data_IF_986801977449
#
_entry.id   IF_986801977449
#
_cell.length_a   1.000
_cell.length_b   1.000
_cell.length_c   1.000
_cell.angle_alpha   90.00
_cell.angle_beta   90.00
_cell.angle_gamma   90.00
#
_symmetry.space_group_name_H-M   'P 1'
#
loop_
_entity.id
_entity.type
_entity.pdbx_description
1 polymer ?
#
# COMPACT_ATOMS: atom_id res chain seq x y z
N UNK A 1 -7.04 -8.77 -7.32
CA UNK A 1 -6.65 -7.96 -8.61
C UNK A 1 -7.66 -9.19 -9.31
N UNK A 2 -8.32 -8.75 -10.52
CA UNK A 2 -9.13 -9.78 -11.38
C UNK A 2 -8.08 -10.00 -12.54
N UNK A 3 -7.13 -8.67 -13.41
CA UNK A 3 -7.12 -9.08 -14.38
C UNK A 3 -5.67 -9.38 -15.46
N UNK A 4 -4.91 -10.18 -14.23
CA UNK A 4 -3.48 -11.07 -14.63
C UNK A 4 -2.36 -10.30 -14.98
N UNK A 5 -2.81 -8.77 -15.85
CA UNK A 5 -1.82 -7.92 -15.83
C UNK A 5 -0.59 -7.40 -15.07
N UNK A 6 -1.12 -7.29 -13.51
CA UNK A 6 -0.21 -6.39 -13.00
C UNK A 6 1.27 -6.69 -12.76
N UNK A 7 1.26 -8.24 -13.06
CA UNK A 7 2.99 -8.72 -12.77
C UNK A 7 3.93 -8.32 -13.99
N UNK A 8 3.38 -7.88 -15.26
CA UNK A 8 3.87 -7.04 -16.55
C UNK A 8 4.63 -5.59 -15.98
N UNK A 9 3.86 -5.17 -15.23
CA UNK A 9 4.37 -4.01 -14.73
C UNK A 9 5.46 -3.68 -14.59
N UNK A 10 6.22 -4.89 -14.14
CA UNK A 10 7.47 -5.40 -13.88
C UNK A 10 9.10 -4.94 -14.81
N UNK A 11 8.25 -4.76 -16.04
CA UNK A 11 8.89 -4.28 -17.36
C UNK A 11 8.98 -2.60 -17.21
N UNK A 12 8.51 -2.21 -16.90
CA UNK A 12 8.60 -0.61 -17.30
C UNK A 12 9.90 0.01 -16.42
N UNK A 13 10.12 -0.61 -14.94
CA UNK A 13 11.72 -0.48 -15.04
C UNK A 13 12.75 -1.49 -15.48
N UNK A 14 12.17 -3.11 -15.59
CA UNK A 14 13.29 -3.62 -15.69
C UNK A 14 13.47 -4.05 -17.25
N UNK A 15 14.71 -4.61 -17.18
CA UNK A 15 15.12 -5.06 -18.60
C UNK A 15 14.68 -6.91 -18.71
N UNK A 16 14.65 -7.46 -17.69
CA UNK A 16 14.87 -8.52 -17.18
C UNK A 16 14.30 -9.23 -15.99
N UNK A 17 13.02 -9.87 -15.67
CA UNK A 17 12.37 -10.55 -14.85
C UNK A 17 12.84 -12.24 -14.86
N UNK A 18 13.39 -12.68 -13.47
CA UNK A 18 13.42 -14.00 -13.15
C UNK A 18 12.05 -14.39 -12.13
N UNK A 19 11.39 -15.52 -12.28
CA UNK A 19 10.37 -15.62 -11.48
C UNK A 19 11.36 -17.10 -11.14
N UNK A 20 11.72 -17.29 -9.26
CA UNK A 20 12.01 -18.51 -8.76
C UNK A 20 10.85 -18.97 -8.02
N UNK A 21 10.10 -19.92 -8.21
CA UNK A 21 9.01 -20.14 -7.66
C UNK A 21 9.28 -22.06 -6.89
N UNK A 22 8.66 -22.28 -5.58
CA UNK A 22 8.36 -23.94 -5.38
C UNK A 22 7.01 -23.83 -4.60
N UNK A 23 6.22 -24.97 -5.13
CA UNK A 23 5.23 -24.93 -4.70
C UNK A 23 5.30 -25.91 -3.05
N UNK A 24 4.45 -26.00 -2.17
CA UNK A 24 4.79 -26.39 -0.95
C UNK A 24 4.39 -28.10 -1.06
N UNK A 25 3.54 -28.50 -2.49
CA UNK A 25 3.51 -30.21 -2.40
C UNK A 25 4.85 -30.86 -3.55
N UNK A 26 5.93 -29.37 -4.02
CA UNK A 26 6.95 -29.89 -4.65
C UNK A 26 8.08 -29.60 -3.97
N UNK A 27 9.27 -30.76 -3.67
CA UNK A 27 10.32 -31.00 -3.65
C UNK A 27 11.61 -29.76 -4.17
N UNK A 28 12.72 -29.83 -2.81
CA UNK A 28 13.71 -28.54 -2.96
C UNK A 28 14.01 -28.47 -4.46
N UNK A 29 14.36 -29.27 -5.39
CA UNK A 29 15.00 -29.78 -6.87
C UNK A 29 13.92 -29.91 -7.69
N UNK A 30 13.08 -29.97 -7.24
CA UNK A 30 11.52 -29.50 -7.88
C UNK A 30 11.04 -28.27 -8.92
N UNK A 31 11.74 -27.50 -8.20
CA UNK A 31 11.19 -26.19 -8.48
C UNK A 31 11.73 -25.31 -9.85
N UNK A 32 10.86 -24.18 -9.96
CA UNK A 32 10.69 -23.67 -11.38
C UNK A 32 11.25 -22.14 -11.36
N UNK A 33 12.42 -22.05 -12.46
CA UNK A 33 12.86 -20.72 -12.72
C UNK A 33 11.98 -20.25 -14.09
N UNK A 34 11.12 -19.23 -14.12
CA UNK A 34 10.58 -18.55 -15.22
C UNK A 34 11.60 -17.47 -15.65
N UNK A 35 11.55 -17.03 -16.54
CA UNK A 35 12.20 -15.73 -17.26
C UNK A 35 12.00 -14.75 -18.65
N UNK A 36 11.70 -13.70 -18.34
CA UNK A 36 11.66 -13.22 -19.52
C UNK A 36 12.49 -11.64 -20.05
N UNK A 37 12.82 -11.02 -21.08
CA UNK A 37 13.32 -9.75 -21.06
C UNK A 37 12.48 -8.84 -21.57
N UNK A 38 11.06 -8.50 -21.15
CA UNK A 38 10.29 -7.88 -21.43
C UNK A 38 9.61 -8.40 -23.08
N UNK A 39 10.36 -9.78 -23.95
CA UNK A 39 9.60 -10.04 -24.62
C UNK A 39 8.35 -10.61 -24.80
N UNK A 40 7.78 -11.59 -26.15
CA UNK A 40 6.65 -12.13 -25.97
C UNK A 40 6.64 -13.70 -25.36
N UNK A 41 7.99 -13.92 -25.49
CA UNK A 41 8.44 -15.19 -25.65
C UNK A 41 9.40 -15.17 -24.11
N UNK A 42 8.66 -16.55 -23.31
CA UNK A 42 9.59 -16.78 -21.86
C UNK A 42 10.10 -18.23 -21.87
N UNK A 43 10.87 -18.06 -21.08
CA UNK A 43 11.64 -19.83 -20.55
C UNK A 43 11.01 -20.28 -19.55
N UNK A 44 10.82 -21.07 -19.35
CA UNK A 44 11.13 -22.40 -18.21
C UNK A 44 11.98 -23.10 -17.92
N UNK A 45 12.77 -23.51 -16.70
CA UNK A 45 13.32 -24.30 -16.42
C UNK A 45 13.41 -24.78 -15.11
N UNK A 46 14.13 -25.95 -14.67
CA UNK A 46 13.73 -26.59 -13.29
C UNK A 46 14.96 -25.66 -12.39
N UNK A 47 14.75 -25.93 -11.31
CA UNK A 47 15.88 -25.12 -10.70
C UNK A 47 15.69 -25.76 -9.38
N UNK A 48 16.47 -25.39 -8.11
CA UNK A 48 16.29 -25.73 -6.74
C UNK A 48 15.93 -24.60 -6.00
N UNK A 49 15.30 -24.42 -5.36
CA UNK A 49 14.22 -23.49 -3.91
C UNK A 49 14.50 -24.73 -2.63
N UNK A 50 15.07 -24.09 -1.93
CA UNK A 50 15.44 -24.59 -0.52
C UNK A 50 13.63 -24.06 0.21
N UNK A 51 12.93 -22.92 0.28
CA UNK A 51 11.74 -22.62 0.87
C UNK A 51 10.76 -22.65 -0.03
N UNK A 52 9.28 -22.91 0.79
CA UNK A 52 8.09 -23.02 -0.44
C UNK A 52 8.13 -21.34 -0.11
N UNK A 53 7.28 -20.78 -1.61
CA UNK A 53 7.22 -19.62 -2.13
C UNK A 53 7.69 -18.94 -3.49
N UNK A 54 7.89 -17.83 -3.35
CA UNK A 54 8.21 -17.32 -4.69
C UNK A 54 9.27 -15.72 -4.55
N UNK A 55 10.44 -15.93 -5.22
CA UNK A 55 11.32 -14.92 -5.48
C UNK A 55 11.27 -14.69 -6.87
N UNK A 56 10.90 -12.87 -6.75
CA UNK A 56 10.79 -12.19 -7.88
C UNK A 56 12.44 -11.23 -8.08
N UNK A 57 12.80 -11.49 -9.36
CA UNK A 57 14.18 -10.69 -9.29
C UNK A 57 13.96 -10.10 -10.57
N UNK A 58 14.29 -8.25 -10.29
CA UNK A 58 13.44 -7.35 -11.64
C UNK A 58 15.43 -7.06 -11.43
N UNK A 59 15.85 -7.39 -13.11
CA UNK A 59 16.69 -6.58 -13.35
C UNK A 59 17.17 -5.22 -13.90
N UNK A 60 17.44 -4.27 -13.74
CA UNK A 60 16.79 -3.13 -14.50
C UNK A 60 17.55 -2.54 -14.90
N UNK A 61 16.72 -1.77 -16.26
CA UNK A 61 16.70 -1.40 -17.61
C UNK A 61 18.23 -0.51 -17.60
N UNK A 62 17.68 0.64 -16.95
CA UNK A 62 18.81 1.59 -17.14
C UNK A 62 19.71 1.98 -15.37
N UNK A 63 20.61 2.53 -15.91
CA UNK A 63 21.33 3.00 -14.64
C UNK A 63 20.90 4.84 -13.82
N UNK A 64 19.93 5.14 -14.65
CA UNK A 64 19.50 5.76 -13.47
C UNK A 64 18.21 5.52 -13.36
N UNK A 65 17.42 4.70 -13.08
CA UNK A 65 16.27 3.68 -12.32
C UNK A 65 17.31 3.59 -10.85
N UNK A 66 18.75 3.29 -10.24
CA UNK A 66 19.22 3.38 -9.85
C UNK A 66 18.96 3.89 -8.35
N UNK A 67 18.02 5.07 -8.61
CA UNK A 67 17.26 6.06 -7.37
C UNK A 67 16.42 4.94 -6.66
N UNK A 68 15.67 4.17 -7.30
CA UNK A 68 14.53 3.66 -6.88
C UNK A 68 15.30 2.23 -6.23
N UNK A 69 16.18 1.80 -6.12
CA UNK A 69 16.87 0.83 -4.77
C UNK A 69 17.08 1.69 -3.79
N UNK A 70 17.32 2.55 -3.57
CA UNK A 70 17.35 3.52 -2.61
C UNK A 70 16.75 3.00 -1.05
N UNK A 71 16.92 2.58 0.05
CA UNK A 71 16.12 2.15 1.20
C UNK A 71 14.97 2.92 1.25
N UNK A 72 15.26 4.54 1.23
CA UNK A 72 13.87 5.63 1.69
C UNK A 72 12.95 5.26 0.68
N UNK A 73 13.76 5.62 -0.88
CA UNK A 73 12.71 5.17 -1.78
C UNK A 73 11.55 3.83 -1.93
N UNK A 74 12.41 2.71 -1.84
CA UNK A 74 11.52 1.41 -0.87
C UNK A 74 10.50 1.67 0.24
N UNK A 75 11.18 2.30 1.23
CA UNK A 75 10.46 2.60 2.27
C UNK A 75 8.77 3.45 1.93
N UNK A 76 9.07 4.32 1.36
CA UNK A 76 8.25 5.51 0.75
C UNK A 76 7.11 4.79 0.03
N UNK A 77 7.47 3.95 -1.47
CA UNK A 77 6.81 2.97 -2.08
C UNK A 77 5.62 2.11 -0.78
N UNK A 78 6.07 1.11 0.04
CA UNK A 78 5.63 0.56 1.28
C UNK A 78 4.97 1.43 1.58
N UNK A 79 5.19 2.47 2.27
CA UNK A 79 4.26 3.08 2.96
C UNK A 79 3.21 3.73 2.32
N UNK A 80 3.78 4.11 1.12
CA UNK A 80 1.82 4.73 0.19
C UNK A 80 1.46 3.27 -0.45
N UNK A 81 1.73 2.57 -1.14
CA UNK A 81 0.78 1.44 -1.43
C UNK A 81 0.59 0.37 -0.78
N UNK A 82 1.28 0.03 0.52
CA UNK A 82 1.56 -1.06 0.71
C UNK A 82 1.11 -1.25 2.35
N UNK A 83 0.89 -0.11 2.87
CA UNK A 83 1.34 0.12 4.72
C UNK A 83 -0.07 -0.73 5.24
N UNK A 84 -1.08 -0.74 4.52
CA UNK A 84 -2.21 -1.41 5.11
C UNK A 84 -2.56 -2.69 5.06
N UNK A 85 -1.39 -3.72 3.79
CA UNK A 85 -1.44 -4.94 3.44
C UNK A 85 -1.62 -5.98 4.67
N UNK A 86 -1.69 -6.67 5.08
CA UNK A 86 -1.72 -7.88 6.88
C UNK A 86 -0.55 -8.23 6.41
N UNK A 87 0.38 -8.74 5.51
CA UNK A 87 1.36 -9.49 5.17
C UNK A 87 2.96 -8.32 5.61
N UNK A 88 3.63 -9.07 6.55
CA UNK A 88 4.91 -8.05 6.95
C UNK A 88 6.13 -7.83 6.01
N UNK A 89 5.83 -6.83 6.06
CA UNK A 89 6.77 -6.12 4.83
C UNK A 89 8.59 -6.00 5.16
N UNK A 90 9.67 -6.57 5.01
CA UNK A 90 10.62 -6.46 5.57
C UNK A 90 11.76 -5.96 4.68
N UNK A 91 12.92 -5.08 4.56
CA UNK A 91 13.64 -4.46 3.69
C UNK A 91 14.96 -5.08 3.91
N UNK A 92 15.76 -5.44 3.01
CA UNK A 92 17.34 -6.07 3.49
C UNK A 92 17.41 -7.15 4.45
N UNK A 93 16.47 -7.66 5.37
CA UNK A 93 16.47 -8.51 6.67
C UNK A 93 15.80 -9.82 6.31
N UNK A 94 16.18 -10.35 5.88
CA UNK A 94 15.75 -12.05 5.78
C UNK A 94 15.35 -13.26 6.63
N UNK A 95 16.29 -12.35 7.97
CA UNK A 95 15.46 -12.80 9.52
C UNK A 95 14.26 -12.11 9.70
N UNK A 96 14.21 -10.71 9.35
CA UNK A 96 13.18 -10.51 10.08
C UNK A 96 13.38 -9.98 11.61
N UNK A 97 15.01 -9.69 11.61
CA UNK A 97 15.31 -8.91 12.76
C UNK A 97 14.54 -7.58 13.59
N UNK A 98 14.15 -6.64 12.79
CA UNK A 98 13.62 -5.54 12.49
C UNK A 98 11.87 -5.77 12.57
N UNK A 99 11.32 -4.57 12.82
CA UNK A 99 10.00 -4.73 12.78
C UNK A 99 9.76 -4.03 11.20
N UNK A 100 8.54 -4.54 11.01
CA UNK A 100 7.97 -4.55 9.87
C UNK A 100 8.01 -3.07 9.55
N UNK A 101 8.05 -2.87 8.11
CA UNK A 101 8.11 -1.27 7.66
C UNK A 101 6.67 -0.85 7.44
N UNK A 102 5.44 -1.58 7.07
CA UNK A 102 3.86 -1.25 6.78
C UNK A 102 3.45 -0.99 8.35
N UNK A 103 2.68 -0.91 8.43
CA UNK A 103 1.21 -0.75 9.97
C UNK A 103 0.93 -1.90 9.87
N UNK A 104 0.56 -2.37 9.27
CA UNK A 104 -0.68 -4.01 8.76
C UNK A 104 -1.86 -4.05 9.54
N UNK A 105 -1.95 -3.08 10.82
CA UNK A 105 -3.31 -2.86 11.32
C UNK A 105 -3.05 -1.32 11.48
N UNK A 106 -4.38 -1.02 10.95
CA UNK A 106 -4.44 0.42 10.83
C UNK A 106 -5.61 0.99 13.01
N UNK A 107 -5.33 1.73 13.27
CA UNK A 107 -5.76 3.04 14.45
C UNK A 107 -7.74 1.93 14.72
N UNK A 108 -7.91 2.55 13.40
CA UNK A 108 -9.76 2.37 12.94
C UNK A 108 -10.34 0.78 13.07
N UNK A 109 -9.03 0.22 12.59
CA UNK A 109 -9.31 -1.40 12.79
C UNK A 109 -10.05 -2.06 14.35
N UNK A 110 -9.54 -0.93 14.96
CA UNK A 110 -9.15 -1.47 16.69
C UNK A 110 -10.77 -1.06 16.72
N UNK A 111 -11.66 -2.20 17.79
CA UNK A 111 -12.20 -2.69 18.53
C UNK A 111 -12.52 -2.24 19.88
N UNK A 112 -13.57 -1.77 20.39
CA UNK A 112 -13.69 -2.07 21.89
C UNK A 112 -12.89 -1.12 22.82
N UNK A 113 -12.02 -0.01 21.80
CA UNK A 113 -11.61 0.76 22.34
C UNK A 113 -12.40 2.60 22.54
N UNK A 114 -12.18 3.21 23.62
CA UNK A 114 -12.75 5.07 23.78
C UNK A 114 -12.30 5.98 22.62
N UNK A 115 -13.09 6.87 22.33
CA UNK A 115 -13.04 7.59 21.16
C UNK A 115 -11.48 8.17 21.88
N UNK A 116 -11.55 8.62 22.73
CA UNK A 116 -10.26 9.27 22.89
C UNK A 116 -8.39 8.36 22.96
N UNK A 117 -8.74 6.76 22.46
CA UNK A 117 -7.86 6.01 22.70
C UNK A 117 -7.85 6.41 21.23
N UNK A 118 -8.69 6.21 20.39
CA UNK A 118 -8.86 5.79 18.84
C UNK A 118 -7.95 7.02 18.31
N UNK A 119 -8.56 8.34 19.08
CA UNK A 119 -8.18 9.83 18.13
C UNK A 119 -6.07 9.57 18.94
N UNK A 120 -6.20 9.43 19.91
CA UNK A 120 -4.57 9.29 20.68
C UNK A 120 -3.65 8.22 19.44
N UNK A 121 -3.80 6.73 19.26
CA UNK A 121 -3.72 6.24 17.85
C UNK A 121 -3.68 6.65 16.97
N UNK A 122 -4.22 7.02 16.43
CA UNK A 122 -4.76 7.56 14.95
C UNK A 122 -3.90 8.98 15.00
N UNK A 123 -3.49 9.47 16.36
CA UNK A 123 -2.05 11.14 15.87
C UNK A 123 -1.12 10.62 15.90
N UNK A 124 -0.69 9.17 16.78
CA UNK A 124 1.00 8.10 16.51
C UNK A 124 0.77 7.88 14.66
N UNK A 125 0.22 7.44 14.68
CA UNK A 125 -0.28 7.07 13.28
C UNK A 125 0.24 8.05 12.19
N UNK A 126 0.05 9.11 12.07
CA UNK A 126 -0.37 9.98 11.09
C UNK A 126 1.17 11.23 11.42
N UNK A 127 1.70 11.19 12.99
CA UNK A 127 2.77 12.02 12.99
C UNK A 127 3.99 10.80 12.35
N UNK A 128 3.93 9.57 12.36
CA UNK A 128 5.27 8.81 11.96
C UNK A 128 4.86 8.52 9.85
N UNK A 129 3.39 9.19 9.66
CA UNK A 129 3.37 8.85 8.38
C UNK A 129 3.05 9.79 7.30
N UNK A 130 2.53 10.85 7.74
CA UNK A 130 2.67 12.20 7.37
C UNK A 130 3.89 12.95 7.72
N UNK A 131 4.43 13.97 6.58
CA UNK A 131 5.20 15.25 7.34
C UNK A 131 4.51 15.92 7.99
N UNK A 132 3.81 16.56 7.63
CA UNK A 132 3.16 17.91 8.66
C UNK A 132 2.85 17.46 9.81
N UNK A 133 3.05 18.17 11.02
CA UNK A 133 2.33 18.00 11.88
C UNK A 133 0.66 18.26 12.39
N UNK A 134 0.21 16.85 12.67
CA UNK A 134 -1.28 16.66 13.11
C UNK A 134 -1.74 18.27 13.99
N UNK A 135 -3.08 18.39 13.81
CA UNK A 135 -3.55 19.37 14.96
C UNK A 135 -4.37 18.76 15.73
N UNK A 136 -5.89 17.93 14.83
CA UNK A 136 -6.94 17.39 14.76
C UNK A 136 -6.83 16.18 13.98
N UNK A 137 -7.55 14.83 14.64
CA UNK A 137 -8.17 13.42 14.05
C UNK A 137 -9.42 13.35 14.10
N UNK A 138 -10.50 13.17 12.97
CA UNK A 138 -11.54 12.62 13.00
C UNK A 138 -11.45 11.24 12.33
N UNK A 139 -12.08 10.64 13.23
CA UNK A 139 -11.89 8.34 12.67
C UNK A 139 -13.28 8.93 11.90
N UNK A 140 -13.49 8.13 10.99
CA UNK A 140 -14.26 7.69 10.22
C UNK A 140 -14.78 6.30 10.26
N UNK A 141 -16.27 6.03 10.32
CA UNK A 141 -16.51 4.67 10.54
C UNK A 141 -18.07 4.72 9.70
N UNK A 142 -18.11 4.62 8.64
CA UNK A 142 -19.67 4.45 7.71
C UNK A 142 -20.04 3.15 7.59
N UNK A 143 -21.18 2.79 8.06
CA UNK A 143 -21.48 1.64 8.04
C UNK A 143 -23.62 1.57 6.97
N UNK A 144 -23.26 1.93 6.40
CA UNK A 144 -24.65 2.22 6.04
C UNK A 144 -25.31 1.34 5.27
N UNK A 145 -26.36 0.25 5.18
CA UNK A 145 -26.58 -0.81 4.73
C UNK A 145 -27.51 0.13 3.08
N UNK A 146 -27.78 -1.31 2.16
CA UNK A 146 -27.98 -0.73 1.39
C UNK A 146 -29.80 -0.50 1.08
N UNK A 147 -29.98 0.66 0.89
CA UNK A 147 -31.10 0.89 0.84
C UNK A 147 -31.75 1.46 -0.76
N UNK A 148 -33.06 0.56 -1.35
CA UNK A 148 -33.18 1.04 -2.64
C UNK A 148 -32.57 1.62 -3.56
N UNK A 149 -31.89 0.49 -4.40
CA UNK A 149 -31.08 0.73 -5.72
C UNK A 149 -29.76 0.93 -5.44
N UNK A 150 -29.04 1.52 -4.14
CA UNK A 150 -27.70 1.83 -3.58
C UNK A 150 -27.19 0.41 -2.90
N UNK A 151 -25.67 0.47 -3.21
CA UNK A 151 -25.22 -0.33 -2.75
C UNK A 151 -24.46 0.12 -1.33
N UNK A 152 -24.17 -1.37 -0.65
CA UNK A 152 -23.64 -1.24 1.06
C UNK A 152 -22.54 -0.31 1.02
N UNK A 153 -22.60 0.99 1.77
CA UNK A 153 -21.57 2.00 2.01
C UNK A 153 -20.76 1.65 3.08
N UNK A 154 -19.43 1.14 2.83
CA UNK A 154 -18.74 0.68 4.31
C UNK A 154 -17.76 1.71 3.76
N UNK A 155 -16.95 2.74 4.90
CA UNK A 155 -15.87 3.27 4.54
C UNK A 155 -15.67 3.50 5.43
N UNK A 156 -14.16 3.11 6.08
CA UNK A 156 -13.67 3.32 7.37
C UNK A 156 -12.03 4.23 7.44
N UNK A 157 -11.63 4.66 8.50
CA UNK A 157 -10.44 5.43 8.08
C UNK A 157 -10.26 6.87 9.43
N UNK A 158 -9.39 7.77 8.75
CA UNK A 158 -9.15 9.08 9.12
C UNK A 158 -9.25 10.32 8.64
N UNK A 159 -10.30 11.29 8.70
CA UNK A 159 -9.88 12.88 8.76
C UNK A 159 -8.95 13.67 9.55
N UNK A 160 -7.60 14.50 8.74
CA UNK A 160 -7.15 15.20 9.82
C UNK A 160 -6.71 16.65 9.01
N UNK A 161 -6.29 17.30 10.07
CA UNK A 161 -6.09 18.82 9.94
C UNK A 161 -4.39 18.79 10.09
N UNK A 162 -3.54 19.70 9.41
CA UNK A 162 -2.32 20.12 9.39
C UNK A 162 -2.46 21.33 10.52
N UNK A 163 -1.31 21.24 11.52
CA UNK A 163 -0.83 22.64 11.70
C UNK A 163 -0.31 23.46 10.86
N UNK A 164 0.12 23.30 9.76
CA UNK A 164 0.71 23.83 8.47
C UNK A 164 -0.53 24.81 7.78
N UNK A 165 0.15 25.91 8.25
CA UNK A 165 -1.38 26.95 7.10
C UNK A 165 -0.76 27.11 6.05
N UNK A 166 -2.62 26.73 5.18
CA UNK A 166 -2.70 26.93 3.96
C UNK A 166 -3.19 28.37 3.81
N UNK A 167 -2.11 28.73 3.23
CA UNK A 167 -2.12 30.54 2.99
C UNK A 167 -2.45 30.81 1.82
N UNK A 168 -2.66 29.65 0.64
CA UNK A 168 -3.00 29.89 -0.57
C UNK A 168 -4.13 29.20 -0.82
N UNK A 169 -4.83 29.96 -1.79
CA UNK A 169 -6.53 29.46 -2.20
C UNK A 169 -6.56 27.96 -3.15
N UNK A 170 -5.17 27.66 -3.74
CA UNK A 170 -5.22 26.37 -4.17
C UNK A 170 -4.69 25.44 -3.40
N UNK A 171 -4.30 25.52 -1.43
CA UNK A 171 -3.43 24.00 -1.26
C UNK A 171 -4.46 22.88 -1.37
N UNK A 172 -3.32 22.30 -1.65
CA UNK A 172 -3.65 21.26 -1.73
C UNK A 172 -4.22 20.54 -0.74
N UNK A 173 -5.62 19.72 -1.08
CA UNK A 173 -5.95 18.28 -0.48
C UNK A 173 -5.72 17.48 -0.58
N UNK A 174 -5.35 16.34 0.25
CA UNK A 174 -4.82 15.20 -0.19
C UNK A 174 -6.17 13.97 0.92
N UNK A 175 -6.78 13.49 -0.42
CA UNK A 175 -7.48 12.86 0.49
C UNK A 175 -7.50 11.01 -0.57
N UNK A 176 -6.21 10.30 0.18
CA UNK A 176 -5.89 8.97 -0.05
C UNK A 176 -7.14 7.97 0.34
N UNK A 177 -7.75 7.24 -1.16
CA UNK A 177 -8.69 5.61 -1.24
C UNK A 177 -7.85 4.95 -1.16
N UNK A 178 -8.25 4.05 -0.41
CA UNK A 178 -7.74 2.66 -0.76
C UNK A 178 -9.55 1.78 -1.03
N UNK A 179 -9.32 0.57 -1.66
CA UNK A 179 -10.10 -0.34 -1.80
C UNK A 179 -9.55 -1.50 -1.55
N UNK A 180 -10.28 -2.11 -0.32
CA UNK A 180 -10.01 -3.28 0.32
C UNK A 180 -8.41 -3.31 0.91
N UNK A 181 -7.73 -2.19 1.25
CA UNK A 181 -6.62 -2.17 1.80
C UNK A 181 -5.34 -1.72 0.74
N UNK A 182 -5.77 -1.41 -0.89
CA UNK A 182 -5.13 -1.15 -2.04
C UNK A 182 -5.29 -0.12 -2.47
N UNK A 183 -4.08 1.03 -2.31
CA UNK A 183 -4.36 2.07 -2.73
C UNK A 183 -4.86 2.39 -4.32
N UNK A 184 -5.94 3.30 -4.19
CA UNK A 184 -6.50 3.15 -5.46
C UNK A 184 -6.46 5.13 -5.96
N UNK A 185 -6.71 6.21 -5.51
CA UNK A 185 -5.73 7.51 -5.93
C UNK A 185 -5.69 8.31 -4.95
N UNK A 186 -5.03 9.67 -5.07
CA UNK A 186 -4.67 10.14 -3.88
C UNK A 186 -5.21 11.80 -3.98
N UNK A 187 -5.77 11.84 -5.22
CA UNK A 187 -6.96 13.23 -5.41
C UNK A 187 -8.24 12.62 -5.44
N UNK A 188 -9.19 11.87 -4.27
CA UNK A 188 -10.69 12.31 -4.41
C UNK A 188 -11.17 13.50 -3.88
N UNK A 189 -10.75 14.53 -4.24
CA UNK A 189 -11.41 15.61 -3.83
C UNK A 189 -12.53 16.06 -3.63
N UNK A 190 -13.44 15.51 -4.55
CA UNK A 190 -14.92 15.28 -4.05
C UNK A 190 -15.53 14.76 -3.59
N UNK A 191 -15.11 14.01 -2.68
CA UNK A 191 -15.84 13.49 -1.61
C UNK A 191 -15.77 13.86 -0.27
N UNK A 192 -14.85 15.42 -0.26
CA UNK A 192 -15.17 16.49 0.94
C UNK A 192 -16.07 17.64 0.24
N UNK A 193 -16.71 18.23 1.13
CA UNK A 193 -17.70 19.30 0.19
C UNK A 193 -16.43 20.47 -0.06
N UNK A 194 -16.75 21.54 -0.34
CA UNK A 194 -15.77 22.50 -1.20
C UNK A 194 -15.35 23.65 0.12
N UNK A 195 -15.88 23.75 1.00
CA UNK A 195 -15.24 24.31 2.10
C UNK A 195 -14.26 23.87 3.03
N UNK A 196 -14.57 22.53 2.75
CA UNK A 196 -13.63 21.38 3.57
C UNK A 196 -12.12 21.45 3.13
N UNK A 197 -11.20 22.56 2.72
CA UNK A 197 -10.11 22.17 2.10
C UNK A 197 -8.78 22.12 3.17
N UNK A 198 -8.87 22.55 3.84
CA UNK A 198 -7.86 22.27 5.20
C UNK A 198 -7.87 20.84 5.58
N UNK A 199 -8.96 20.12 5.16
CA UNK A 199 -8.71 18.78 5.71
C UNK A 199 -8.33 17.58 4.99
N UNK A 200 -7.36 16.97 5.19
CA UNK A 200 -7.09 15.79 4.39
C UNK A 200 -7.50 14.03 5.23
N UNK A 201 -7.42 13.16 4.39
CA UNK A 201 -8.28 11.99 4.39
C UNK A 201 -6.96 10.69 4.20
N UNK A 202 -7.40 9.53 4.60
CA UNK A 202 -7.04 8.32 4.54
C UNK A 202 -8.02 7.55 4.92
N UNK A 203 -9.11 6.77 3.58
CA UNK A 203 -10.19 6.37 3.65
C UNK A 203 -10.31 5.37 2.60
N UNK A 204 -10.48 3.75 3.50
CA UNK A 204 -10.71 2.77 3.12
C UNK A 204 -12.07 2.17 3.29
N UNK A 205 -12.73 1.65 2.00
CA UNK A 205 -13.54 0.81 1.23
C UNK A 205 -13.71 -0.51 1.32
N UNK A 206 -14.73 -0.91 1.35
CA UNK A 206 -15.10 -2.68 0.83
C UNK A 206 -15.14 -2.65 -0.67
N UNK A 207 -15.83 -1.57 -1.22
CA UNK A 207 -16.94 -2.14 -2.71
C UNK A 207 -16.59 -0.30 -3.06
N UNK A 208 -16.86 -0.45 -4.08
CA UNK A 208 -16.74 0.93 -4.77
C UNK A 208 -18.59 1.29 -4.71
#
# INVERSE_FOLDING_TARGET
GQFGIGFLSGFVVGARVEVRTRSWEAAPDQACLWENSGNKDYTITPCTLAYVGTEVTVHLRSAEDRGLLHEDAVKKVIRTYADMLRIPIHLNDPGHHSAAINTMVMPWERNGISETEMRFDSMIYLERTVPDSVLEVIPIRINDPAADGKSTLHAEGLLYITRTRLIATDAPRTVRVFLKRMFLCEEAKEILPPWARFINGIINTRSL
#
